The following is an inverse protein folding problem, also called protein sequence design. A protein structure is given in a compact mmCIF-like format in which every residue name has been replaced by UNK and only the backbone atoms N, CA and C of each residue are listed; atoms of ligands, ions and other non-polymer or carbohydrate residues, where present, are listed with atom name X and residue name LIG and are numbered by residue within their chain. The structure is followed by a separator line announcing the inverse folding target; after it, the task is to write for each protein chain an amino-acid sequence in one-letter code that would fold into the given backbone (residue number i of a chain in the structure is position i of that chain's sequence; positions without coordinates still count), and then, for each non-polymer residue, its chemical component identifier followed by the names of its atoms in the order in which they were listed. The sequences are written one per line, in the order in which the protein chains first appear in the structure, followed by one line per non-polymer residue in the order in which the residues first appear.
data_IF_025682326875
#
_entry.id   IF_025682326875
#
_cell.length_a   1.000
_cell.length_b   1.000
_cell.length_c   1.000
_cell.angle_alpha   90.00
_cell.angle_beta   90.00
_cell.angle_gamma   90.00
#
_symmetry.space_group_name_H-M   'P 1'
#
loop_
_entity.id
_entity.type
_entity.pdbx_description
1 polymer ?
#
# COMPACT_ATOMS: atom_id res chain seq x y z
N UNK A 1 -19.67 0.83 18.49
CA UNK A 1 -18.85 2.12 17.50
C UNK A 1 -18.45 1.10 16.21
N UNK A 2 -19.00 1.69 15.02
CA UNK A 2 -18.32 0.92 14.18
C UNK A 2 -17.03 1.02 13.89
N UNK A 3 -16.05 0.05 13.83
CA UNK A 3 -15.03 0.27 13.28
C UNK A 3 -14.56 0.27 12.52
N UNK A 4 -13.88 1.81 12.60
CA UNK A 4 -12.97 2.73 11.14
C UNK A 4 -12.68 1.55 9.90
N UNK A 5 -13.01 1.33 9.05
CA UNK A 5 -12.34 0.80 7.88
C UNK A 5 -11.04 1.40 7.53
N UNK A 6 -9.77 0.93 7.48
CA UNK A 6 -8.39 1.35 7.40
C UNK A 6 -8.00 0.29 6.30
N UNK A 7 -6.95 1.11 5.34
CA UNK A 7 -6.61 0.97 4.53
C UNK A 7 -4.66 0.56 4.47
N UNK A 8 -4.15 -0.27 3.83
CA UNK A 8 -2.54 -0.57 3.71
C UNK A 8 -2.38 0.12 2.42
N UNK A 9 -1.70 1.06 1.86
CA UNK A 9 -1.09 1.22 0.58
C UNK A 9 0.45 0.07 -0.14
N UNK A 10 0.55 -0.44 -0.93
CA UNK A 10 1.23 -1.02 -1.39
C UNK A 10 1.86 -0.84 -3.04
N UNK A 11 3.02 -1.17 -3.43
CA UNK A 11 3.43 -0.36 -4.59
C UNK A 11 4.79 -1.42 -4.78
N UNK A 12 5.03 -1.47 -6.29
CA UNK A 12 6.12 -2.07 -6.73
C UNK A 12 7.57 -0.86 -7.00
N UNK A 13 8.89 -1.58 -6.38
CA UNK A 13 9.89 -0.11 -6.23
C UNK A 13 10.17 -0.03 -7.89
N UNK A 14 10.22 1.52 -7.84
CA UNK A 14 10.98 1.56 -9.03
C UNK A 14 12.59 1.33 -8.59
N UNK A 15 13.26 0.57 -9.44
CA UNK A 15 14.58 0.17 -9.26
C UNK A 15 15.78 1.35 -9.42
N UNK A 16 15.54 2.78 -9.96
CA UNK A 16 16.29 3.72 -10.07
C UNK A 16 16.16 4.64 -9.01
N UNK A 17 14.97 4.34 -8.35
CA UNK A 17 14.61 5.69 -7.15
C UNK A 17 14.58 4.45 -5.86
N UNK A 18 15.05 3.59 -5.50
CA UNK A 18 15.43 2.83 -4.26
C UNK A 18 16.00 3.53 -3.11
N UNK A 19 16.96 4.56 -2.89
CA UNK A 19 17.26 5.08 -1.90
C UNK A 19 15.93 6.04 -1.45
N UNK A 20 15.23 6.88 -2.60
CA UNK A 20 14.22 7.56 -2.31
C UNK A 20 12.63 6.98 -1.74
N UNK A 21 12.94 5.35 -2.41
CA UNK A 21 11.81 4.62 -1.62
C UNK A 21 11.79 4.03 -0.37
N UNK A 22 13.73 4.16 0.18
CA UNK A 22 14.05 3.97 1.87
C UNK A 22 13.29 4.89 2.68
N UNK A 23 14.26 5.94 1.95
CA UNK A 23 13.64 7.14 2.89
C UNK A 23 12.07 7.41 3.18
N UNK A 24 11.37 7.10 2.10
CA UNK A 24 9.68 7.62 1.79
C UNK A 24 9.52 6.33 2.86
N UNK A 25 9.92 4.89 3.19
CA UNK A 25 9.34 4.07 3.51
C UNK A 25 9.50 4.21 5.56
N UNK A 26 10.28 4.75 5.58
CA UNK A 26 11.66 5.16 6.77
C UNK A 26 10.63 6.01 7.88
N UNK A 27 10.25 6.90 6.74
CA UNK A 27 9.57 8.43 7.38
C UNK A 27 7.96 7.35 7.27
N UNK A 28 7.27 6.75 6.84
CA UNK A 28 5.92 6.43 7.12
C UNK A 28 6.00 5.04 7.99
N UNK A 29 6.97 4.78 8.26
CA UNK A 29 6.66 3.27 8.62
C UNK A 29 7.71 3.60 10.33
N UNK A 30 8.35 4.09 11.04
CA UNK A 30 9.21 4.66 11.63
C UNK A 30 9.15 3.50 12.93
N UNK A 31 7.91 2.53 13.09
CA UNK A 31 8.82 1.58 13.54
C UNK A 31 9.43 0.09 12.40
N UNK A 32 9.60 0.56 11.53
CA UNK A 32 11.08 -0.29 10.92
C UNK A 32 12.41 0.48 11.09
N UNK A 33 13.66 -0.49 11.34
CA UNK A 33 14.72 0.21 11.32
C UNK A 33 15.26 -0.04 9.84
N UNK A 34 16.10 0.58 9.56
CA UNK A 34 16.72 1.57 7.78
C UNK A 34 17.13 -0.50 7.48
N UNK A 35 17.84 -1.38 8.00
CA UNK A 35 17.96 -2.50 7.48
C UNK A 35 16.98 -3.35 7.27
N UNK A 36 15.67 -3.24 7.94
CA UNK A 36 14.79 -4.25 7.65
C UNK A 36 13.93 -3.43 6.91
N UNK A 37 13.96 -2.32 6.25
CA UNK A 37 13.82 -1.91 4.64
C UNK A 37 14.24 -2.25 3.58
N UNK A 38 15.51 -1.97 4.18
CA UNK A 38 16.61 -2.74 3.23
C UNK A 38 16.18 -4.01 2.80
N UNK A 39 16.15 -5.15 3.33
CA UNK A 39 16.00 -6.45 3.57
C UNK A 39 14.67 -6.62 2.67
N UNK A 40 13.40 -5.64 2.99
CA UNK A 40 12.39 -5.65 2.06
C UNK A 40 12.48 -5.79 0.24
N UNK A 41 13.33 -4.05 0.62
CA UNK A 41 13.63 -3.97 -0.85
C UNK A 41 14.42 -4.59 -1.87
N UNK A 42 15.64 -5.42 -1.63
CA UNK A 42 16.19 -6.27 -1.68
C UNK A 42 15.75 -7.25 -2.18
N UNK A 43 14.53 -7.77 -1.28
CA UNK A 43 14.23 -8.85 -1.63
C UNK A 43 12.75 -9.14 -2.74
N UNK A 44 12.69 -7.53 -3.09
CA UNK A 44 12.01 -6.94 -4.04
C UNK A 44 11.98 -7.25 -5.21
N UNK A 45 13.17 -7.31 -6.13
CA UNK A 45 13.77 -7.59 -7.08
C UNK A 45 12.93 -8.32 -7.97
N UNK A 46 12.37 -9.58 -8.09
CA UNK A 46 11.77 -10.79 -8.85
C UNK A 46 10.64 -9.70 -9.77
N UNK A 47 9.94 -9.21 -10.67
CA UNK A 47 9.26 -8.84 -11.30
C UNK A 47 7.60 -9.31 -10.37
N UNK A 48 6.97 -8.01 -10.39
CA UNK A 48 5.78 -8.40 -9.75
C UNK A 48 5.82 -8.77 -8.03
N UNK A 49 6.62 -8.24 -7.05
CA UNK A 49 6.85 -8.09 -5.68
C UNK A 49 6.66 -6.81 -5.24
N UNK A 50 5.53 -6.76 -4.61
CA UNK A 50 5.52 -5.31 -3.84
C UNK A 50 5.53 -5.36 -2.53
N UNK A 51 5.72 -4.11 -2.13
CA UNK A 51 6.44 -3.72 -1.05
C UNK A 51 5.06 -3.11 -0.18
N UNK A 52 5.04 -3.34 1.06
CA UNK A 52 3.85 -2.18 1.87
C UNK A 52 5.03 -1.04 1.99
N UNK A 53 4.19 0.28 1.12
CA UNK A 53 4.50 1.52 1.59
C UNK A 53 4.21 2.38 2.92
N UNK A 54 3.05 1.92 3.40
CA UNK A 54 2.31 2.15 4.42
C UNK A 54 1.01 1.63 4.86
N UNK A 55 0.79 1.67 6.33
CA UNK A 55 -0.44 0.50 6.76
C UNK A 55 -1.28 1.41 7.84
N UNK A 56 -2.51 0.94 7.79
CA UNK A 56 -3.56 1.44 8.87
C UNK A 56 -3.85 2.79 8.36
N UNK A 57 -4.30 3.14 7.51
CA UNK A 57 -4.67 4.29 6.72
C UNK A 57 -5.95 4.98 6.60
N UNK A 58 -6.60 6.04 6.94
CA UNK A 58 -7.62 6.43 6.20
C UNK A 58 -8.00 6.50 5.03
N UNK A 59 -8.71 6.90 4.35
CA UNK A 59 -9.22 6.41 2.95
C UNK A 59 -8.35 8.04 2.50
N UNK A 60 -8.45 9.45 2.94
CA UNK A 60 -8.67 10.31 2.31
C UNK A 60 -6.54 10.54 2.28
N UNK A 61 -5.93 9.73 3.59
CA UNK A 61 -4.47 9.76 3.24
C UNK A 61 -4.29 8.85 2.41
N UNK A 62 -4.15 7.62 2.31
CA UNK A 62 -4.54 6.81 1.28
C UNK A 62 -4.64 7.79 -0.02
N UNK A 63 -5.81 8.02 -0.39
CA UNK A 63 -5.47 9.21 -1.84
C UNK A 63 -4.43 10.06 -2.12
N UNK A 64 -4.04 11.00 -0.90
CA UNK A 64 -3.08 11.88 -0.77
C UNK A 64 -1.69 11.09 -0.67
N UNK A 65 -1.40 10.31 -0.27
CA UNK A 65 -0.22 9.87 -0.42
C UNK A 65 0.01 8.74 -1.79
N UNK A 66 -0.96 8.54 -2.16
CA UNK A 66 -0.70 7.55 -3.60
C UNK A 66 0.12 8.89 -4.49
N UNK A 67 -0.10 10.11 -4.41
CA UNK A 67 0.38 10.98 -5.27
C UNK A 67 1.66 11.28 -5.65
N UNK A 68 1.70 11.04 -3.40
CA UNK A 68 3.50 11.66 -3.26
C UNK A 68 4.28 10.06 -3.80
N UNK A 69 3.85 8.97 -3.61
CA UNK A 69 4.70 8.25 -3.84
C UNK A 69 5.08 7.43 -5.10
N UNK A 70 4.02 7.99 -6.16
CA UNK A 70 4.56 7.43 -7.78
C UNK A 70 5.21 7.75 -8.15
N UNK A 71 6.47 8.53 -7.39
CA UNK A 71 8.18 8.49 -8.01
C UNK A 71 8.74 7.79 -7.82
N UNK A 72 8.57 7.13 -6.98
CA UNK A 72 9.92 5.90 -6.28
C UNK A 72 9.05 4.51 -6.07
N UNK A 73 7.68 4.45 -6.42
CA UNK A 73 6.94 3.48 -6.22
C UNK A 73 5.75 3.46 -7.46
N UNK A 74 6.17 2.02 -8.80
CA UNK A 74 4.93 2.07 -9.38
C UNK A 74 3.85 1.39 -9.12
N UNK A 75 2.87 1.73 -9.81
CA UNK A 75 1.60 0.93 -9.89
C UNK A 75 1.11 0.75 -8.22
N UNK A 76 0.75 1.80 -7.32
CA UNK A 76 0.92 2.05 -6.27
C UNK A 76 -0.65 1.93 -6.00
N UNK A 77 -0.81 0.75 -4.77
CA UNK A 77 -2.64 0.52 -4.68
C UNK A 77 -2.81 -0.12 -3.68
N UNK A 78 -4.06 0.55 -3.02
CA UNK A 78 -4.82 0.03 -1.90
C UNK A 78 -5.39 -1.41 -1.79
N UNK A 79 -4.73 -1.66 -0.04
CA UNK A 79 -5.93 -2.84 0.29
C UNK A 79 -6.80 -2.51 1.73
N UNK A 80 -7.81 -2.79 1.62
CA UNK A 80 -8.46 -3.08 3.10
C UNK A 80 -7.36 -3.78 3.88
N UNK A 81 -7.02 -2.68 5.23
CA UNK A 81 -6.17 -3.12 6.08
C UNK A 81 -6.48 -5.02 6.44
N UNK A 82 -4.83 -5.53 6.53
CA UNK A 82 -5.25 -6.86 7.07
C UNK A 82 -4.98 -7.56 5.91
N UNK A 83 -5.31 -7.12 4.27
CA UNK A 83 -5.13 -7.67 3.45
C UNK A 83 -3.99 -7.12 2.48
N UNK A 84 -3.86 -7.97 1.58
CA UNK A 84 -2.56 -7.45 0.58
C UNK A 84 -2.27 -8.37 -0.87
N UNK A 85 -1.16 -7.78 -1.88
CA UNK A 85 -1.47 -8.24 -2.98
C UNK A 85 -1.32 -9.48 -3.37
N UNK A 86 -1.00 -10.68 -2.20
CA UNK A 86 -1.41 -12.14 -2.19
C UNK A 86 -3.00 -12.07 -2.44
N UNK A 87 -3.30 -11.66 -1.76
CA UNK A 87 -4.86 -11.93 -1.88
C UNK A 87 -5.98 -11.56 -2.96
N UNK A 88 -4.85 -10.96 -3.63
CA UNK A 88 -5.61 -10.43 -5.03
C UNK A 88 -6.79 -11.28 -5.47
N UNK A 89 -6.45 -11.88 -5.60
CA UNK A 89 -7.61 -13.17 -6.66
C UNK A 89 -8.56 -13.95 -5.68
N UNK A 90 -8.76 -13.03 -4.24
CA UNK A 90 -10.13 -13.43 -3.53
C UNK A 90 -10.84 -12.15 -3.06
N UNK A 91 -10.21 -10.76 -3.29
CA UNK A 91 -10.43 -9.79 -3.46
C UNK A 91 -11.78 -9.19 -4.21
N UNK A 92 -12.17 -7.91 -4.13
CA UNK A 92 -13.40 -7.33 -4.70
C UNK A 92 -12.66 -5.89 -5.20
N UNK A 93 -12.66 -5.47 -6.17
CA UNK A 93 -11.76 -4.29 -7.21
C UNK A 93 -13.27 -3.05 -6.76
N UNK A 94 -12.60 -2.27 -6.20
CA UNK A 94 -13.68 -0.79 -6.78
C UNK A 94 -12.29 -0.53 -7.65
N UNK A 95 -12.99 -0.17 -8.86
CA UNK A 95 -12.34 0.73 -9.95
C UNK A 95 -12.55 2.10 -9.73
N UNK A 96 -13.29 3.10 -9.40
CA UNK A 96 -13.49 4.29 -8.88
C UNK A 96 -11.98 4.51 -7.99
N UNK A 97 -12.49 3.72 -6.71
CA UNK A 97 -10.81 4.35 -5.88
C UNK A 97 -9.72 3.33 -5.97
N UNK A 98 -10.03 2.14 -6.73
CA UNK A 98 -8.49 1.32 -6.87
C UNK A 98 -8.11 0.91 -5.73
N UNK A 99 -9.10 0.46 -5.03
CA UNK A 99 -9.27 -0.41 -4.06
C UNK A 99 -9.33 -1.63 -3.73
N UNK A 100 -8.61 -2.84 -3.26
CA UNK A 100 -9.19 -4.04 -2.89
C UNK A 100 -9.64 -4.14 -1.78
N UNK A 101 -10.51 -4.99 -1.75
CA UNK A 101 -11.23 -5.02 -0.28
C UNK A 101 -12.03 -6.51 -0.88
N UNK A 102 -12.47 -6.90 1.30
CA UNK A 102 -13.01 -8.57 1.31
C UNK A 102 -13.71 -8.19 2.65
N UNK A 103 -14.92 -9.16 3.05
CA UNK A 103 -15.57 -9.35 3.94
C UNK A 103 -16.42 -8.22 4.09
N UNK A 104 -17.19 -7.55 3.19
CA UNK A 104 -17.86 -6.36 3.44
C UNK A 104 -19.00 -5.94 1.69
N UNK A 105 -20.24 -5.97 2.13
CA UNK A 105 -21.14 -5.94 1.10
C UNK A 105 -21.16 -4.54 0.17
N UNK A 106 -19.63 -4.25 -0.38
CA UNK A 106 -19.64 -3.05 -1.40
C UNK A 106 -18.35 -2.49 -1.00
N UNK A 107 -17.94 -1.39 -2.37
CA UNK A 107 -16.32 -0.74 -1.28
C UNK A 107 -16.52 0.41 -0.55
N UNK A 108 -16.09 0.02 0.53
CA UNK A 108 -16.27 0.94 2.08
C UNK A 108 -16.23 2.48 1.81
N UNK A 109 -15.65 2.86 0.49
CA UNK A 109 -15.32 4.26 0.08
C UNK A 109 -16.57 4.24 -0.52
N UNK A 110 -17.42 3.78 -1.51
CA UNK A 110 -18.02 4.37 -1.89
C UNK A 110 -19.68 4.94 -1.25
N UNK A 111 -19.44 3.82 0.20
CA UNK A 111 -20.56 4.29 0.74
C UNK A 111 -20.64 5.53 1.75
N UNK A 112 -19.39 6.36 2.09
CA UNK A 112 -18.66 7.30 2.96
C UNK A 112 -19.56 8.62 1.61
#
# INVERSE_FOLDING_TARGET
MEDRIAFDLWGDVIPEYKERALETIGDLRPELTRPAILRELILAPAPGRWIMIAQNLEWDAVRTLREQVITCFARPQAYQAGYGPSDRDRLKECPVHRLFYGGVLGCPVCRD
#
